data_IF_015970424361
#
_entry.id   IF_015970424361
#
_cell.length_a   1.000
_cell.length_b   1.000
_cell.length_c   1.000
_cell.angle_alpha   90.00
_cell.angle_beta   90.00
_cell.angle_gamma   90.00
#
_symmetry.space_group_name_H-M   'P 1'
#
loop_
_entity.id
_entity.type
_entity.pdbx_description
1 polymer ?
#
# COMPACT_ATOMS: atom_id res chain seq x y z
N UNK A 1 14.05 14.60 16.30
CA UNK A 1 12.98 15.01 15.42
C UNK A 1 13.56 14.65 13.91
N UNK A 2 13.53 13.80 13.23
CA UNK A 2 13.82 14.14 11.89
C UNK A 2 12.96 14.75 10.66
N UNK A 3 14.06 15.30 9.42
CA UNK A 3 13.00 16.24 8.38
C UNK A 3 12.53 15.36 8.02
N UNK A 4 11.40 16.24 7.75
CA UNK A 4 10.15 15.70 6.99
C UNK A 4 10.53 15.52 5.21
N UNK A 5 10.64 14.13 4.45
CA UNK A 5 10.81 14.21 3.46
C UNK A 5 10.16 13.92 2.70
N UNK A 6 9.64 14.85 1.59
CA UNK A 6 8.87 15.10 0.66
C UNK A 6 9.00 14.36 -0.71
N UNK A 7 8.14 13.87 -1.45
CA UNK A 7 7.91 13.39 -2.51
C UNK A 7 8.82 14.11 -3.68
N UNK A 8 8.88 14.94 -3.94
CA UNK A 8 9.98 15.65 -4.85
C UNK A 8 11.79 15.30 -4.65
N UNK A 9 11.72 15.56 -3.25
CA UNK A 9 13.25 15.05 -2.77
C UNK A 9 13.35 13.65 -2.97
N UNK A 10 12.75 12.65 -2.72
CA UNK A 10 12.71 11.19 -2.97
C UNK A 10 12.81 10.92 -4.46
N UNK A 11 12.54 12.19 -5.35
CA UNK A 11 12.32 12.12 -7.01
C UNK A 11 13.89 12.28 -7.71
N UNK A 12 14.43 13.66 -6.99
CA UNK A 12 15.31 14.11 -7.32
C UNK A 12 16.72 13.23 -6.98
N UNK A 13 16.25 12.82 -5.30
CA UNK A 13 17.42 12.04 -4.73
C UNK A 13 17.44 10.50 -5.27
N UNK A 14 16.56 9.89 -6.20
CA UNK A 14 16.93 8.72 -6.44
C UNK A 14 16.20 7.66 -5.10
N UNK A 15 15.65 8.44 -4.33
CA UNK A 15 15.20 7.06 -3.06
C UNK A 15 13.68 6.62 -3.44
N UNK A 16 13.35 5.77 -2.61
CA UNK A 16 11.89 5.40 -2.15
C UNK A 16 11.38 6.05 -0.89
N UNK A 17 10.23 7.05 -1.31
CA UNK A 17 9.06 7.18 -0.64
C UNK A 17 8.78 6.78 0.02
N UNK A 18 9.16 6.44 1.30
CA UNK A 18 8.73 5.14 2.56
C UNK A 18 8.38 5.83 3.65
N UNK A 19 7.94 5.88 4.40
CA UNK A 19 7.76 5.41 6.12
C UNK A 19 8.25 4.12 7.12
N UNK A 20 8.44 4.40 8.45
CA UNK A 20 8.60 3.28 9.20
C UNK A 20 7.16 2.57 9.40
N UNK A 21 6.88 1.37 9.58
CA UNK A 21 5.71 0.47 10.28
C UNK A 21 6.80 0.08 11.34
N UNK A 22 5.83 0.05 12.24
CA UNK A 22 5.89 -0.16 13.57
C UNK A 22 4.46 -1.78 13.81
N UNK A 23 4.87 -2.94 14.53
CA UNK A 23 3.82 -3.32 14.85
C UNK A 23 3.82 -3.70 16.77
N UNK A 24 3.00 -3.91 17.09
CA UNK A 24 2.34 -4.61 18.81
C UNK A 24 2.06 -6.07 18.92
N UNK A 25 2.75 -6.57 19.16
CA UNK A 25 2.86 -8.24 19.39
C UNK A 25 2.08 -8.12 21.25
N UNK A 26 0.94 -8.42 21.38
CA UNK A 26 0.64 -9.46 22.55
C UNK A 26 0.88 -10.41 22.75
N UNK A 27 1.74 -10.81 23.61
CA UNK A 27 1.76 -12.40 24.49
C UNK A 27 1.59 -12.91 25.32
N UNK A 28 1.25 -13.92 25.90
CA UNK A 28 1.48 -14.40 27.38
C UNK A 28 1.65 -15.92 27.22
N UNK A 29 2.79 -15.84 28.64
CA UNK A 29 3.48 -16.79 29.15
C UNK A 29 2.62 -17.79 29.91
N UNK A 30 2.42 -18.69 29.91
CA UNK A 30 1.68 -19.68 30.81
C UNK A 30 0.46 -19.16 32.05
N UNK A 31 -0.38 -18.42 31.13
CA UNK A 31 -1.73 -18.32 31.54
C UNK A 31 -1.41 -16.81 32.05
N UNK A 32 0.11 -16.25 32.64
CA UNK A 32 -0.12 -15.00 32.85
C UNK A 32 -0.55 -13.69 32.33
N UNK A 33 -0.26 -12.61 32.79
CA UNK A 33 -0.61 -11.12 32.10
C UNK A 33 -0.32 -11.05 30.66
N UNK A 34 -1.59 -11.06 29.78
CA UNK A 34 -0.87 -10.03 28.50
C UNK A 34 -0.01 -9.49 28.43
N UNK A 35 1.45 -9.39 27.92
CA UNK A 35 2.50 -8.40 27.92
C UNK A 35 2.40 -8.08 26.02
N UNK A 36 3.00 -6.70 26.24
CA UNK A 36 2.99 -6.02 24.63
C UNK A 36 4.08 -5.42 24.62
N UNK A 37 4.97 -5.72 22.87
CA UNK A 37 6.16 -5.52 22.97
C UNK A 37 5.84 -5.24 21.44
N UNK A 38 6.36 -3.14 21.25
CA UNK A 38 6.03 -2.66 20.02
C UNK A 38 7.15 -3.16 18.99
N UNK A 39 7.55 -3.41 18.02
CA UNK A 39 8.51 -3.61 17.25
C UNK A 39 8.48 -2.97 16.05
N UNK A 40 9.67 -2.30 15.18
CA UNK A 40 10.26 -2.01 13.78
C UNK A 40 9.83 -3.09 13.08
N UNK A 41 9.14 -3.29 12.05
CA UNK A 41 8.94 -3.84 11.03
C UNK A 41 9.62 -3.52 9.71
N UNK A 42 10.38 -2.26 10.02
CA UNK A 42 11.02 -1.70 8.57
C UNK A 42 10.14 -0.63 7.90
N UNK A 43 10.83 -0.56 6.38
CA UNK A 43 9.54 0.77 5.46
C UNK A 43 9.24 0.09 4.48
N UNK A 44 7.86 1.41 4.93
CA UNK A 44 7.08 0.93 3.71
C UNK A 44 6.39 2.06 2.53
N UNK A 45 6.89 1.56 1.59
CA UNK A 45 6.23 2.92 0.54
C UNK A 45 5.27 3.44 0.73
N UNK A 46 4.73 4.68 0.86
CA UNK A 46 4.08 5.33 0.86
C UNK A 46 3.66 6.09 -0.48
N UNK A 47 2.03 6.01 -0.89
CA UNK A 47 1.58 6.06 -1.74
C UNK A 47 1.56 7.81 -2.19
N UNK A 48 1.11 8.54 -2.69
CA UNK A 48 1.46 9.70 -3.50
C UNK A 48 0.06 10.18 -2.79
N UNK A 49 -0.31 11.72 -2.43
CA UNK A 49 -1.47 12.27 -1.45
C UNK A 49 -2.24 10.85 -1.00
N UNK A 50 -1.73 10.16 -0.52
CA UNK A 50 -2.61 9.20 0.81
C UNK A 50 -2.81 9.48 1.95
N UNK A 51 -3.51 8.68 3.11
CA UNK A 51 -3.54 9.61 4.02
C UNK A 51 -1.99 9.87 5.29
N UNK A 52 -1.22 9.06 4.46
CA UNK A 52 0.26 9.24 5.16
C UNK A 52 1.38 9.99 4.42
N UNK A 53 0.75 10.16 2.84
CA UNK A 53 2.03 11.42 2.61
C UNK A 53 1.97 12.50 2.98
N UNK A 54 2.90 13.68 3.24
CA UNK A 54 3.10 14.52 3.80
C UNK A 54 1.99 16.02 2.47
N UNK A 55 1.84 15.49 1.33
CA UNK A 55 1.12 16.31 0.61
C UNK A 55 -0.39 16.26 0.95
N UNK A 56 -0.81 15.46 1.72
CA UNK A 56 -2.42 15.29 1.55
C UNK A 56 -2.88 16.54 2.27
N UNK A 57 -3.88 16.95 1.64
CA UNK A 57 -4.92 18.53 1.71
C UNK A 57 -4.04 19.40 2.08
N UNK A 58 -2.48 19.76 1.02
CA UNK A 58 -2.29 20.61 0.80
C UNK A 58 -3.26 21.90 -0.54
N UNK A 59 -3.01 23.03 -0.28
CA UNK A 59 -3.48 23.39 -1.65
C UNK A 59 -2.75 24.29 -2.33
N UNK A 60 -3.42 24.26 -3.51
CA UNK A 60 -2.38 24.84 -4.83
C UNK A 60 -1.38 25.46 -4.69
N UNK A 61 -1.27 25.84 -3.66
CA UNK A 61 -0.17 27.01 -3.70
C UNK A 61 1.02 26.84 -2.65
N UNK A 62 0.41 25.79 -1.73
CA UNK A 62 1.20 24.56 -0.84
C UNK A 62 2.08 24.21 -1.70
N UNK A 63 1.69 23.29 -2.12
CA UNK A 63 1.76 22.40 -3.52
C UNK A 63 2.93 22.96 -4.16
N UNK A 64 2.63 23.65 -4.71
CA UNK A 64 3.73 24.71 -5.86
C UNK A 64 5.15 25.07 -4.85
N UNK A 65 4.73 25.71 -3.47
CA UNK A 65 5.82 25.93 -2.48
C UNK A 65 6.80 25.04 -1.84
N UNK A 66 6.30 23.66 -2.72
CA UNK A 66 6.98 22.24 -2.56
C UNK A 66 7.30 21.79 -3.59
N UNK A 67 7.31 22.57 -4.36
CA UNK A 67 7.79 21.81 -5.97
C UNK A 67 7.29 20.67 -6.66
N UNK A 68 5.76 20.84 -6.47
CA UNK A 68 4.85 19.82 -6.68
C UNK A 68 3.87 20.58 -7.88
N UNK A 69 3.22 19.70 -8.85
CA UNK A 69 2.40 20.59 -8.89
C UNK A 69 0.77 20.72 -8.67
N UNK A 70 0.50 21.91 -8.81
CA UNK A 70 -0.72 22.49 -8.44
C UNK A 70 -1.85 21.17 -8.26
N UNK A 71 -2.10 20.42 -9.33
CA UNK A 71 -2.56 19.93 -9.57
C UNK A 71 -2.48 18.38 -9.26
N UNK A 72 -1.85 18.17 -8.53
CA UNK A 72 -0.72 16.75 -8.19
C UNK A 72 -2.06 15.76 -7.81
N UNK A 73 -2.59 14.21 -8.70
CA UNK A 73 -3.05 13.75 -8.36
C UNK A 73 -2.96 12.99 -7.41
N UNK A 74 -1.56 12.14 -7.33
CA UNK A 74 -1.10 11.39 -6.65
C UNK A 74 -1.58 9.73 -6.89
N UNK A 75 -1.85 8.63 -5.68
CA UNK A 75 -1.85 7.33 -6.31
C UNK A 75 -1.27 6.29 -6.81
N UNK A 76 -0.25 7.17 -7.07
CA UNK A 76 1.20 6.22 -7.56
C UNK A 76 2.31 6.24 -6.22
N UNK A 77 3.25 5.64 -6.32
CA UNK A 77 4.51 4.98 -5.25
C UNK A 77 5.46 5.62 -6.14
N UNK A 78 6.74 6.02 -5.06
CA UNK A 78 8.08 6.52 -5.68
C UNK A 78 9.00 5.87 -5.37
N UNK A 79 9.96 4.85 -6.46
CA UNK A 79 10.61 3.73 -5.81
C UNK A 79 11.85 3.42 -6.84
N UNK A 80 12.89 4.27 -5.60
CA UNK A 80 14.11 4.44 -6.49
C UNK A 80 14.17 5.71 -7.44
N UNK A 81 13.44 6.64 -6.85
CA UNK A 81 12.93 7.52 -7.61
C UNK A 81 11.98 7.70 -8.65
N UNK A 82 11.72 6.69 -9.12
CA UNK A 82 11.10 6.50 -10.73
C UNK A 82 9.24 6.52 -9.63
N UNK A 83 9.01 6.67 -10.47
CA UNK A 83 6.96 6.47 -10.45
C UNK A 83 6.57 5.30 -10.82
N UNK A 84 5.93 4.60 -9.88
CA UNK A 84 5.24 3.28 -10.24
C UNK A 84 3.57 3.23 -9.82
N UNK A 85 2.92 2.77 -10.33
CA UNK A 85 1.78 2.35 -10.42
C UNK A 85 1.38 0.98 -10.14
N UNK A 86 0.35 0.99 -9.28
CA UNK A 86 0.14 -0.42 -9.14
C UNK A 86 -1.22 -0.94 -10.12
N UNK A 87 -1.07 -1.37 -11.01
CA UNK A 87 -2.68 -2.16 -11.85
C UNK A 87 -3.66 -2.59 -11.35
N UNK A 88 -4.95 -1.85 -11.16
CA UNK A 88 -6.00 -2.60 -11.13
C UNK A 88 -6.23 -3.79 -12.31
N UNK A 89 -6.80 -5.17 -11.18
CA UNK A 89 -7.14 -6.49 -11.65
C UNK A 89 -8.78 -6.31 -11.55
N UNK A 90 -9.16 -6.70 -12.78
CA UNK A 90 -10.32 -7.36 -12.92
C UNK A 90 -10.58 -9.05 -12.01
N UNK A 91 -11.55 -8.97 -11.36
CA UNK A 91 -12.03 -10.08 -10.23
C UNK A 91 -12.86 -10.61 -10.21
N UNK A 92 -13.47 -11.50 -9.84
CA UNK A 92 -14.96 -12.04 -9.81
C UNK A 92 -15.71 -11.30 -8.48
N UNK A 93 -16.76 -11.27 -8.86
CA UNK A 93 -17.23 -10.70 -7.41
C UNK A 93 -17.55 -11.06 -6.57
N UNK A 94 -17.36 -10.59 -5.08
CA UNK A 94 -16.98 -11.05 -4.16
C UNK A 94 -18.59 -11.26 -3.51
N UNK A 95 -18.69 -12.11 -2.86
CA UNK A 95 -20.34 -12.64 -1.77
C UNK A 95 -21.16 -12.48 -2.93
N UNK A 96 -21.28 -13.08 -4.50
CA UNK A 96 -22.06 -13.36 -5.32
C UNK A 96 -21.92 -14.85 -6.19
N UNK A 97 -23.31 -15.61 -5.93
CA UNK A 97 -23.09 -17.12 -6.05
C UNK A 97 -23.05 -17.23 -7.65
N UNK A 98 -22.06 -17.67 -8.43
CA UNK A 98 -21.96 -17.54 -9.72
C UNK A 98 -21.93 -19.38 -10.28
N UNK A 99 -23.32 -19.41 -11.22
CA UNK A 99 -22.89 -20.41 -11.84
C UNK A 99 -22.51 -20.72 -13.11
N UNK A 100 -21.40 -21.53 -12.83
CA UNK A 100 -20.25 -21.47 -14.14
C UNK A 100 -20.48 -22.70 -14.69
N UNK A 101 -20.37 -22.88 -15.77
CA UNK A 101 -20.02 -24.64 -15.92
C UNK A 101 -18.69 -24.36 -17.14
N UNK A 102 -17.65 -25.18 -16.57
CA UNK A 102 -16.22 -25.34 -17.58
C UNK A 102 -15.77 -26.64 -17.65
N UNK A 103 -15.72 -26.68 -18.92
CA UNK A 103 -14.62 -27.64 -19.54
C UNK A 103 -13.93 -28.50 -18.73
N UNK A 104 -12.53 -27.85 -18.10
CA UNK A 104 -11.99 -28.11 -16.88
C UNK A 104 -12.51 -28.52 -15.97
N UNK A 105 -13.82 -28.77 -15.56
CA UNK A 105 -14.21 -28.93 -14.17
C UNK A 105 -14.87 -30.62 -14.73
N UNK A 106 -15.14 -31.12 -15.90
CA UNK A 106 -14.60 -32.46 -16.40
C UNK A 106 -13.12 -33.23 -16.20
N UNK A 107 -12.31 -32.42 -16.59
CA UNK A 107 -10.99 -32.94 -16.02
C UNK A 107 -10.94 -33.65 -14.86
N UNK A 108 -10.96 -33.11 -13.22
CA UNK A 108 -11.26 -33.68 -12.34
C UNK A 108 -11.37 -34.84 -11.94
N UNK A 109 -11.63 -35.72 -12.71
CA UNK A 109 -12.13 -37.09 -12.19
C UNK A 109 -13.21 -37.84 -13.67
N UNK A 110 -13.47 -39.09 -13.57
CA UNK A 110 -14.98 -39.77 -14.43
C UNK A 110 -15.69 -39.15 -13.79
N UNK A 111 -16.15 -39.37 -12.51
CA UNK A 111 -17.40 -38.74 -12.50
C UNK A 111 -17.67 -37.28 -12.39
N UNK A 112 -16.92 -36.17 -12.75
CA UNK A 112 -17.09 -34.98 -12.90
C UNK A 112 -18.17 -34.24 -14.05
N UNK A 113 -18.95 -33.93 -14.07
CA UNK A 113 -19.71 -33.08 -15.06
C UNK A 113 -18.98 -31.97 -15.61
N UNK A 114 -19.08 -31.31 -16.86
CA UNK A 114 -18.82 -29.99 -17.11
C UNK A 114 -19.18 -28.64 -16.43
#
# INVERSE_FOLDING_TARGET
>A
AGLKLYPFECRQGGKSYKADMTATISYQVEGGAISELSISMGQIPIMVKSSHCHLKGLSASELVSRHEEPSEQGGYFIMNGAERVMRLLILPRRNHIVAIIRKSFSNRGPLFTP
#
